data_IF_612325677235
#
_entry.id   IF_612325677235
#
_cell.length_a   1.000
_cell.length_b   1.000
_cell.length_c   1.000
_cell.angle_alpha   90.00
_cell.angle_beta   90.00
_cell.angle_gamma   90.00
#
_symmetry.space_group_name_H-M   'P 1'
#
loop_
_entity.id
_entity.type
_entity.pdbx_description
1 polymer ?
#
# COMPACT_ATOMS: atom_id res chain seq x y z
N UNK A 1 39.44 32.93 0.53
CA UNK A 1 39.00 31.69 1.57
C UNK A 1 38.53 30.41 0.81
N UNK A 2 38.13 30.68 -0.36
CA UNK A 2 37.42 29.52 -1.31
C UNK A 2 38.28 28.12 -1.94
N UNK A 3 39.87 28.79 -2.18
CA UNK A 3 40.86 27.13 -2.28
C UNK A 3 41.53 26.42 -1.37
N UNK A 4 41.37 27.21 0.21
CA UNK A 4 41.36 25.59 1.18
C UNK A 4 40.27 24.93 1.82
N UNK A 5 38.78 25.13 1.22
CA UNK A 5 37.78 23.71 1.24
C UNK A 5 38.26 23.20 0.41
N UNK A 6 38.67 22.89 -1.28
CA UNK A 6 38.95 21.86 -2.25
C UNK A 6 39.95 21.06 -1.74
N UNK A 7 40.88 21.67 -1.19
CA UNK A 7 42.20 20.68 -0.44
C UNK A 7 41.41 19.92 0.86
N UNK A 8 40.62 20.45 1.74
CA UNK A 8 39.95 19.12 2.77
C UNK A 8 38.99 18.27 2.12
N UNK A 9 38.14 18.49 1.20
CA UNK A 9 37.32 17.90 0.17
C UNK A 9 38.22 16.65 -0.53
N UNK A 10 38.91 16.67 -0.77
CA UNK A 10 40.18 15.77 -1.91
C UNK A 10 40.72 14.82 -1.10
N UNK A 11 40.89 15.49 0.18
CA UNK A 11 42.05 14.62 1.32
C UNK A 11 40.91 13.58 2.22
N UNK A 12 39.77 13.84 2.04
CA UNK A 12 38.57 13.18 2.47
C UNK A 12 38.13 11.97 1.76
N UNK A 13 38.24 12.26 0.55
CA UNK A 13 38.02 11.48 -0.42
C UNK A 13 38.82 10.21 -0.77
N UNK A 14 40.63 10.71 -0.75
CA UNK A 14 41.10 9.98 -0.55
C UNK A 14 41.21 8.94 0.27
N UNK A 15 41.05 9.74 1.54
CA UNK A 15 41.13 8.39 2.89
C UNK A 15 40.42 7.63 2.57
N UNK A 16 39.07 7.98 2.08
CA UNK A 16 37.88 6.96 2.15
C UNK A 16 38.19 5.67 1.09
N UNK A 17 38.24 6.10 -0.06
CA UNK A 17 39.38 5.23 -0.87
C UNK A 17 40.34 4.52 -0.74
N UNK A 18 40.93 4.76 0.93
CA UNK A 18 41.73 3.91 1.30
C UNK A 18 41.90 2.95 2.10
N UNK A 19 40.46 3.34 2.70
CA UNK A 19 39.12 2.26 3.81
C UNK A 19 38.94 1.46 2.75
N UNK A 20 38.02 1.44 2.07
CA UNK A 20 37.86 0.71 0.91
C UNK A 20 38.40 -0.24 0.66
N UNK A 21 39.98 0.34 -0.19
CA UNK A 21 40.82 -0.68 -0.23
C UNK A 21 41.45 -1.80 0.53
N UNK A 22 41.06 -1.50 1.48
CA UNK A 22 41.99 -2.54 2.64
C UNK A 22 40.61 -3.48 3.50
N UNK A 23 39.42 -3.14 3.32
CA UNK A 23 38.34 -3.97 3.75
C UNK A 23 38.49 -4.99 2.24
N UNK A 24 38.34 -4.53 0.95
CA UNK A 24 38.49 -5.38 -0.37
C UNK A 24 39.96 -6.26 -0.59
N UNK A 25 40.65 -6.04 0.26
CA UNK A 25 42.36 -7.03 0.28
C UNK A 25 42.40 -7.61 1.81
N UNK A 26 40.96 -7.43 2.72
CA UNK A 26 41.02 -8.56 3.89
C UNK A 26 40.46 -9.26 3.67
N UNK A 27 39.46 -9.89 2.42
CA UNK A 27 38.66 -10.76 2.09
C UNK A 27 39.72 -11.64 1.31
N UNK A 28 40.46 -12.43 1.75
CA UNK A 28 41.11 -13.58 0.89
C UNK A 28 42.27 -14.33 1.88
N UNK A 29 42.12 -15.03 2.47
CA UNK A 29 42.78 -16.04 2.81
C UNK A 29 42.38 -17.05 4.03
N UNK A 30 42.16 -18.06 4.05
CA UNK A 30 41.99 -19.18 5.46
C UNK A 30 43.37 -19.71 5.30
N UNK A 31 43.55 -20.07 6.85
CA UNK A 31 43.57 -20.95 6.99
C UNK A 31 45.12 -21.11 9.01
N UNK A 32 44.18 -22.04 9.58
CA UNK A 32 45.14 -22.87 10.57
C UNK A 32 45.21 -22.42 11.86
N UNK A 33 44.41 -23.64 12.64
CA UNK A 33 44.93 -24.42 13.70
C UNK A 33 44.10 -25.35 13.96
N UNK A 34 45.20 -26.62 13.79
CA UNK A 34 44.66 -27.73 14.79
C UNK A 34 44.87 -27.74 16.10
N UNK A 35 44.47 -28.61 16.53
CA UNK A 35 44.86 -29.26 17.92
C UNK A 35 43.60 -30.89 18.11
N UNK A 36 44.37 -31.81 18.95
CA UNK A 36 43.99 -33.52 18.44
C UNK A 36 43.24 -34.35 19.23
N UNK A 37 43.05 -35.28 18.50
CA UNK A 37 42.04 -36.53 19.85
C UNK A 37 40.49 -36.57 19.04
N UNK A 38 40.20 -37.94 19.13
CA UNK A 38 40.86 -39.02 19.03
C UNK A 38 39.73 -39.97 18.24
N UNK A 39 40.16 -41.08 17.10
CA UNK A 39 39.24 -42.56 17.35
C UNK A 39 38.09 -43.16 16.42
N UNK A 40 38.34 -43.26 15.16
CA UNK A 40 37.75 -44.91 14.36
C UNK A 40 35.78 -44.73 14.32
N UNK A 41 35.31 -45.00 13.07
CA UNK A 41 35.30 -46.03 12.16
C UNK A 41 34.65 -45.76 11.25
N UNK A 42 34.53 -46.48 9.62
CA UNK A 42 33.88 -47.29 9.32
C UNK A 42 33.18 -46.68 7.33
N UNK A 43 34.12 -46.86 6.58
CA UNK A 43 33.24 -47.69 5.44
C UNK A 43 32.14 -46.70 4.64
N UNK A 44 31.99 -46.25 3.47
CA UNK A 44 32.67 -47.33 2.47
C UNK A 44 32.62 -46.11 0.66
N UNK A 45 33.62 -46.57 -0.04
CA UNK A 45 33.75 -46.84 -1.44
C UNK A 45 32.36 -46.14 -2.17
N UNK A 46 32.28 -45.12 -3.65
CA UNK A 46 32.89 -45.01 -4.64
C UNK A 46 32.24 -45.22 -6.11
N UNK A 47 32.19 -43.78 -6.87
CA UNK A 47 31.89 -44.16 -8.31
C UNK A 47 32.84 -42.88 -9.44
N UNK A 48 33.72 -43.37 -10.28
CA UNK A 48 33.83 -42.65 -10.95
C UNK A 48 33.12 -41.91 -12.60
N UNK A 49 33.14 -40.87 -13.21
CA UNK A 49 33.40 -40.69 -14.67
C UNK A 49 34.15 -39.80 -15.45
N UNK A 50 35.67 -40.02 -15.37
CA UNK A 50 35.67 -40.42 -16.69
C UNK A 50 36.05 -38.63 -17.63
N UNK A 51 36.80 -38.65 -18.23
CA UNK A 51 37.01 -37.67 -19.27
C UNK A 51 37.37 -38.00 -20.88
N UNK A 52 37.58 -37.23 -22.23
CA UNK A 52 38.16 -37.85 -22.81
C UNK A 52 36.68 -37.50 -24.38
N UNK A 53 36.63 -37.08 -25.77
CA UNK A 53 37.95 -36.71 -26.06
C UNK A 53 37.95 -34.90 -27.05
N UNK A 54 39.19 -35.33 -27.37
CA UNK A 54 39.31 -34.09 -28.22
C UNK A 54 39.54 -34.01 -29.65
N UNK A 55 39.42 -32.68 -30.78
CA UNK A 55 39.95 -32.84 -32.10
C UNK A 55 39.95 -31.45 -32.32
N UNK A 56 41.07 -31.34 -33.26
CA UNK A 56 41.71 -29.72 -33.55
C UNK A 56 41.65 -29.45 -34.86
N UNK A 57 42.37 -28.38 -35.10
CA UNK A 57 42.48 -27.57 -36.18
C UNK A 57 41.38 -27.03 -37.59
N UNK A 58 41.80 -26.52 -38.08
CA UNK A 58 42.83 -25.13 -38.24
C UNK A 58 42.34 -23.97 -39.52
N UNK A 59 43.13 -23.06 -39.21
CA UNK A 59 43.60 -21.62 -40.07
C UNK A 59 43.44 -21.49 -41.37
N UNK A 60 43.26 -20.35 -41.94
CA UNK A 60 43.63 -19.90 -42.77
C UNK A 60 43.31 -18.28 -43.36
N UNK A 61 44.36 -17.44 -43.09
CA UNK A 61 44.39 -15.81 -43.35
C UNK A 61 44.20 -15.33 -44.94
N UNK A 62 43.46 -13.71 -44.70
CA UNK A 62 44.17 -12.65 -45.55
C UNK A 62 43.46 -11.71 -45.58
N UNK A 63 43.75 -10.50 -45.85
CA UNK A 63 44.33 -8.92 -46.75
C UNK A 63 42.68 -8.23 -46.52
N UNK A 64 42.54 -7.33 -45.76
CA UNK A 64 43.42 -5.71 -45.79
C UNK A 64 42.92 -5.30 -47.18
N UNK A 65 42.43 -4.05 -46.89
CA UNK A 65 42.96 -2.61 -47.34
C UNK A 65 41.98 -1.26 -47.05
N UNK A 66 43.10 -0.62 -46.54
CA UNK A 66 42.69 1.08 -45.66
C UNK A 66 42.11 1.61 -47.34
N UNK A 67 40.98 2.75 -46.45
CA UNK A 67 41.75 4.17 -46.69
C UNK A 67 40.95 5.13 -46.29
N UNK A 68 41.20 5.68 -45.02
CA UNK A 68 41.39 7.16 -44.83
C UNK A 68 40.16 7.92 -44.81
N UNK A 69 39.74 8.81 -43.29
CA UNK A 69 39.65 10.18 -43.37
C UNK A 69 38.84 11.18 -44.67
N UNK A 70 37.72 11.71 -43.77
CA UNK A 70 38.43 13.25 -43.51
C UNK A 70 37.12 13.90 -42.66
N UNK A 71 37.92 14.27 -40.95
CA UNK A 71 36.92 15.57 -40.34
C UNK A 71 35.24 15.75 -40.41
N UNK A 72 35.46 16.06 -39.04
CA UNK A 72 34.92 16.96 -38.04
C UNK A 72 34.21 18.42 -39.34
N UNK A 73 33.45 18.81 -38.12
CA UNK A 73 32.72 20.02 -38.45
C UNK A 73 31.92 20.05 -36.95
N UNK A 74 32.43 21.27 -36.15
CA UNK A 74 31.66 21.18 -35.01
C UNK A 74 31.17 22.58 -35.41
N UNK A 75 29.80 22.74 -35.46
CA UNK A 75 29.13 24.40 -35.44
C UNK A 75 28.57 24.64 -33.97
N UNK A 76 29.63 25.63 -33.61
CA UNK A 76 29.31 26.25 -32.66
C UNK A 76 27.93 26.95 -32.67
N UNK A 77 26.86 26.96 -32.30
CA UNK A 77 25.96 27.89 -31.89
C UNK A 77 25.95 28.79 -30.49
N UNK A 78 26.19 30.44 -30.57
CA UNK A 78 26.54 30.97 -30.01
C UNK A 78 25.27 31.98 -29.11
N UNK A 79 26.07 31.69 -27.75
CA UNK A 79 24.95 32.41 -26.45
C UNK A 79 24.74 33.89 -27.14
N UNK A 80 23.52 33.96 -26.55
CA UNK A 80 23.09 35.82 -26.70
C UNK A 80 22.49 35.72 -25.53
N UNK A 81 22.67 37.08 -24.31
CA UNK A 81 22.22 37.18 -23.61
C UNK A 81 21.72 38.54 -23.81
N UNK A 82 20.29 37.98 -23.22
CA UNK A 82 19.31 39.45 -22.67
C UNK A 82 19.29 38.98 -21.38
N UNK A 83 18.28 40.33 -20.86
CA UNK A 83 18.77 40.41 -19.67
C UNK A 83 17.73 40.31 -18.82
N UNK A 84 17.82 40.16 -17.38
CA UNK A 84 17.12 39.75 -16.26
C UNK A 84 16.77 41.12 -16.04
N UNK A 85 15.30 41.62 -16.07
CA UNK A 85 15.05 43.01 -15.19
C UNK A 85 14.21 42.63 -14.13
N UNK A 86 15.00 43.04 -12.92
CA UNK A 86 14.14 42.95 -11.92
C UNK A 86 12.63 43.43 -11.91
N UNK A 87 11.41 42.82 -11.14
CA UNK A 87 10.40 43.60 -10.40
C UNK A 87 10.83 43.49 -9.24
N UNK A 88 11.04 44.52 -8.43
CA UNK A 88 10.91 44.92 -6.60
C UNK A 88 9.97 46.27 -7.01
N UNK A 89 8.86 46.21 -6.03
CA UNK A 89 8.38 47.29 -5.19
C UNK A 89 7.39 47.17 -5.91
N UNK A 90 5.85 47.50 -4.44
CA UNK A 90 6.18 48.10 -3.57
C UNK A 90 4.90 47.30 -2.33
N UNK A 91 4.58 47.57 -0.97
CA UNK A 91 4.32 47.68 -0.02
C UNK A 91 3.40 48.85 -0.10
N UNK A 92 1.66 48.36 0.01
CA UNK A 92 1.03 49.41 0.34
C UNK A 92 0.06 49.14 1.54
N UNK A 93 0.50 50.36 2.46
CA UNK A 93 0.43 50.60 3.77
C UNK A 93 -0.97 51.76 3.96
N UNK A 94 -2.21 51.38 4.76
CA UNK A 94 -3.08 52.32 5.12
C UNK A 94 -3.19 53.71 4.47
N UNK A 95 -4.32 54.36 4.20
CA UNK A 95 -4.77 55.14 4.21
C UNK A 95 -5.99 54.83 5.83
N UNK A 96 -5.37 56.13 6.47
CA UNK A 96 -6.73 56.48 7.79
C UNK A 96 -7.98 57.21 6.98
N UNK A 97 -9.27 57.22 7.57
CA UNK A 97 -9.72 58.19 7.54
C UNK A 97 -10.42 58.34 9.41
N UNK A 98 -10.08 59.54 9.93
CA UNK A 98 -11.23 60.03 10.96
C UNK A 98 -12.19 59.14 12.08
N UNK A 99 -11.41 59.89 13.23
CA UNK A 99 -11.88 59.61 14.42
C UNK A 99 -13.67 60.25 14.49
N UNK A 100 -14.21 59.80 15.19
CA UNK A 100 -15.07 60.93 16.59
C UNK A 100 -15.26 59.90 17.77
N UNK A 101 -14.57 60.58 19.11
CA UNK A 101 -14.97 60.06 20.57
C UNK A 101 -16.02 59.93 20.69
N UNK A 102 -15.97 58.61 21.69
CA UNK A 102 -17.11 58.62 22.75
C UNK A 102 -16.95 57.73 23.74
N UNK A 103 -16.28 57.95 25.37
CA UNK A 103 -15.91 57.63 26.47
C UNK A 103 -17.28 56.94 27.08
N UNK A 104 -17.15 55.16 27.50
CA UNK A 104 -17.03 54.73 28.99
C UNK A 104 -16.48 53.48 29.41
N UNK A 105 -15.56 53.95 30.40
CA UNK A 105 -15.48 53.13 31.15
C UNK A 105 -16.38 52.10 31.95
N UNK A 106 -15.86 50.80 32.13
CA UNK A 106 -16.18 50.33 33.57
C UNK A 106 -14.90 48.88 33.54
N UNK A 107 -14.00 49.28 34.64
CA UNK A 107 -12.96 48.21 35.18
C UNK A 107 -13.81 47.06 35.97
N UNK A 108 -13.68 45.79 35.61
CA UNK A 108 -13.64 45.02 36.96
C UNK A 108 -12.21 44.19 36.73
N UNK A 109 -11.17 44.56 37.89
CA UNK A 109 -10.07 43.29 37.89
C UNK A 109 -10.43 41.98 38.60
N UNK A 110 -9.84 41.08 38.51
CA UNK A 110 -9.61 39.78 39.67
C UNK A 110 -10.07 38.63 39.32
N UNK A 111 -9.31 37.73 39.36
CA UNK A 111 -8.07 37.14 39.49
C UNK A 111 -7.67 35.88 38.73
N UNK A 112 -6.44 35.40 38.54
CA UNK A 112 -6.05 34.20 38.29
C UNK A 112 -6.03 33.42 39.86
N UNK A 113 -6.93 31.88 39.18
CA UNK A 113 -6.64 30.94 39.79
C UNK A 113 -6.66 29.47 39.27
N UNK A 114 -6.04 28.78 39.16
CA UNK A 114 -5.94 27.13 38.82
C UNK A 114 -6.84 26.48 38.21
N UNK A 115 -6.50 26.00 37.10
CA UNK A 115 -7.18 25.02 36.21
C UNK A 115 -6.84 23.93 36.42
N UNK A 116 -7.14 22.91 37.21
CA UNK A 116 -7.03 21.35 37.10
C UNK A 116 -7.95 21.25 36.20
N UNK A 117 -7.69 19.98 34.77
CA UNK A 117 -8.38 20.15 33.45
C UNK A 117 -8.58 18.74 33.85
N UNK A 118 -9.78 18.01 34.26
CA UNK A 118 -10.11 16.69 34.55
C UNK A 118 -10.13 16.30 33.05
N UNK A 119 -9.95 15.20 32.92
CA UNK A 119 -9.74 14.34 31.24
C UNK A 119 -11.20 14.30 30.96
N UNK A 120 -11.32 14.23 29.75
CA UNK A 120 -13.00 13.42 28.93
C UNK A 120 -12.51 12.92 27.52
N UNK A 121 -11.82 12.07 28.56
CA UNK A 121 -11.51 10.62 27.12
C UNK A 121 -13.29 9.64 27.41
N UNK A 122 -14.28 10.02 26.86
CA UNK A 122 -15.38 8.84 26.59
C UNK A 122 -16.47 9.39 25.53
N UNK A 123 -15.69 9.23 24.25
CA UNK A 123 -16.64 9.27 23.07
C UNK A 123 -16.90 7.08 23.10
N UNK A 124 -18.11 6.60 23.25
CA UNK A 124 -18.46 5.31 23.03
C UNK A 124 -18.21 4.39 21.53
N UNK A 125 -17.56 4.02 21.19
CA UNK A 125 -17.48 3.21 20.14
C UNK A 125 -18.39 2.54 19.74
N UNK A 126 -19.69 3.00 19.54
CA UNK A 126 -20.88 1.84 19.05
C UNK A 126 -20.57 1.24 17.10
N UNK A 127 -20.36 0.17 17.33
CA UNK A 127 -20.25 0.04 15.98
C UNK A 127 -22.23 -0.31 15.18
N UNK A 128 -22.40 0.90 15.56
CA UNK A 128 -24.00 1.09 14.61
C UNK A 128 -24.46 -0.02 13.56
N UNK A 129 -25.10 -1.14 13.62
CA UNK A 129 -25.72 -1.80 12.39
C UNK A 129 -26.74 -0.81 12.42
N UNK A 130 -26.43 -0.48 10.85
CA UNK A 130 -28.27 0.45 10.44
C UNK A 130 -28.49 -0.81 9.42
N UNK A 131 -29.60 -2.07 9.41
CA UNK A 131 -30.44 -2.19 8.10
C UNK A 131 -31.32 -1.79 8.82
N UNK A 132 -32.09 -0.79 8.40
CA UNK A 132 -33.51 -0.61 8.36
C UNK A 132 -34.22 -1.24 7.79
N UNK A 133 -35.49 -2.02 8.00
CA UNK A 133 -36.57 -2.93 7.09
C UNK A 133 -37.33 -1.48 7.36
N UNK A 134 -37.77 -1.04 6.17
CA UNK A 134 -38.60 -0.56 5.47
C UNK A 134 -40.15 -0.96 4.92
N UNK A 135 -41.12 -0.98 5.63
CA UNK A 135 -42.34 -1.47 5.29
C UNK A 135 -42.89 0.21 4.62
N UNK A 136 -43.43 -0.16 3.34
CA UNK A 136 -44.53 0.72 2.97
C UNK A 136 -45.78 1.66 3.25
N UNK A 137 -45.64 2.75 2.61
CA UNK A 137 -46.31 3.44 1.70
C UNK A 137 -46.34 5.20 2.17
N UNK A 138 -46.15 5.93 1.06
CA UNK A 138 -46.69 7.12 0.56
C UNK A 138 -45.47 8.33 -0.32
N UNK A 139 -45.59 8.23 -1.25
CA UNK A 139 -44.64 8.94 -2.14
C UNK A 139 -44.00 10.57 -1.60
N UNK A 140 -43.16 10.98 -1.87
CA UNK A 140 -42.43 11.74 -2.63
C UNK A 140 -41.02 12.02 -2.77
N UNK A 141 -40.44 12.08 -3.72
CA UNK A 141 -38.99 11.94 -3.77
C UNK A 141 -37.81 11.21 -3.89
N UNK A 142 -37.07 10.63 -5.01
CA UNK A 142 -35.99 9.74 -4.93
C UNK A 142 -34.58 10.67 -4.11
N UNK A 143 -34.48 9.80 -2.96
CA UNK A 143 -32.94 10.31 -2.61
C UNK A 143 -32.13 10.17 -3.35
N UNK A 144 -31.29 11.10 -3.76
CA UNK A 144 -30.05 10.91 -4.34
C UNK A 144 -28.90 10.43 -3.13
N UNK A 145 -28.95 9.63 -2.74
CA UNK A 145 -27.93 8.84 -1.94
C UNK A 145 -26.57 8.18 -2.60
N UNK A 146 -25.78 9.14 -2.77
CA UNK A 146 -23.94 9.04 -2.38
C UNK A 146 -23.81 7.17 -2.76
N UNK A 147 -22.82 6.93 -2.99
CA UNK A 147 -21.95 5.58 -3.12
C UNK A 147 -21.02 5.63 -2.45
N UNK A 148 -20.57 4.73 -1.42
CA UNK A 148 -19.48 4.70 -1.30
C UNK A 148 -19.05 3.75 -1.76
N UNK A 149 -17.45 3.35 -2.62
CA UNK A 149 -16.74 2.85 -3.59
C UNK A 149 -15.28 2.64 -2.76
N UNK A 150 -14.43 1.61 -2.89
CA UNK A 150 -12.95 1.61 -2.48
C UNK A 150 -12.30 1.80 -4.07
N UNK A 151 -11.44 2.52 -3.89
CA UNK A 151 -10.44 3.11 -5.19
C UNK A 151 -9.14 2.81 -3.91
N UNK A 152 -8.04 2.15 -5.03
CA UNK A 152 -6.56 1.67 -4.87
C UNK A 152 -5.60 2.26 -4.86
N UNK A 153 -5.09 3.76 -4.27
CA UNK A 153 -3.98 4.64 -4.51
C UNK A 153 -3.27 3.86 -4.22
N UNK A 154 -2.21 4.42 -4.94
CA UNK A 154 -0.53 3.91 -3.42
C UNK A 154 -0.10 5.54 -2.68
N UNK A 155 1.08 4.83 -1.91
CA UNK A 155 1.56 5.44 -1.10
C UNK A 155 3.02 5.80 -1.23
N UNK A 156 3.96 6.77 -1.16
CA UNK A 156 5.50 7.44 -1.44
C UNK A 156 6.05 6.25 -1.44
N UNK A 157 6.39 4.84 -0.75
CA UNK A 157 7.29 3.54 -0.62
C UNK A 157 6.74 2.57 -2.31
N UNK A 158 5.32 3.12 -2.66
CA UNK A 158 4.88 2.29 -3.64
C UNK A 158 3.77 0.84 -2.90
N UNK A 159 3.40 1.38 -1.73
CA UNK A 159 2.12 0.19 -2.23
C UNK A 159 0.74 0.53 -2.13
N UNK A 160 0.28 -0.21 -2.80
CA UNK A 160 -1.05 -0.08 -2.98
C UNK A 160 -2.42 -0.20 -1.99
N UNK A 161 -3.06 1.07 -1.66
CA UNK A 161 -4.00 1.39 -0.41
C UNK A 161 -4.88 1.56 -0.55
N UNK A 162 -6.12 0.62 -0.60
CA UNK A 162 -7.73 1.07 -0.55
C UNK A 162 -7.80 1.62 0.26
N UNK A 163 -9.10 2.74 -0.28
CA UNK A 163 -9.48 3.81 0.49
C UNK A 163 -11.24 4.13 0.00
N UNK A 164 -12.07 4.52 1.18
CA UNK A 164 -13.48 4.21 0.69
C UNK A 164 -13.18 6.06 0.49
N UNK A 165 -14.06 5.99 -1.06
CA UNK A 165 -14.66 7.51 -1.99
C UNK A 165 -16.02 7.57 -1.63
N UNK A 166 -16.50 8.97 -1.63
CA UNK A 166 -18.20 8.82 -1.70
C UNK A 166 -17.54 9.89 -3.23
N UNK A 167 -18.95 8.83 -4.04
CA UNK A 167 -19.14 9.65 -5.05
C UNK A 167 -20.17 9.49 -5.47
N UNK A 168 -20.96 10.95 -6.28
CA UNK A 168 -22.09 10.73 -6.78
C UNK A 168 -22.89 9.35 -7.24
N UNK A 169 -23.93 9.20 -6.95
CA UNK A 169 -24.71 8.36 -7.75
C UNK A 169 -24.87 8.59 -9.52
N UNK A 170 -24.13 7.84 -10.01
CA UNK A 170 -24.24 8.18 -11.40
C UNK A 170 -24.33 7.08 -12.57
N UNK A 171 -24.36 7.30 -13.78
CA UNK A 171 -24.45 6.59 -15.16
C UNK A 171 -23.67 5.21 -15.01
N UNK A 172 -22.24 5.25 -14.16
CA UNK A 172 -21.64 4.42 -14.36
C UNK A 172 -20.38 5.01 -13.02
N UNK A 173 -20.82 3.89 -12.23
CA UNK A 173 -20.23 3.70 -10.77
C UNK A 173 -18.47 3.23 -11.31
N UNK A 174 -18.34 2.73 -12.25
CA UNK A 174 -17.00 1.87 -12.48
C UNK A 174 -16.20 3.04 -12.79
N UNK A 175 -16.73 3.67 -13.86
CA UNK A 175 -16.06 5.04 -14.60
C UNK A 175 -15.44 6.20 -13.33
N UNK A 176 -16.59 6.37 -12.33
CA UNK A 176 -16.14 7.14 -11.25
C UNK A 176 -14.88 6.64 -10.75
N UNK A 177 -14.45 5.52 -10.36
CA UNK A 177 -13.95 4.46 -9.59
C UNK A 177 -12.12 4.52 -10.75
N UNK A 178 -12.34 4.73 -11.64
CA UNK A 178 -10.94 4.43 -12.62
C UNK A 178 -10.27 5.85 -13.09
N UNK A 179 -11.98 6.97 -12.83
CA UNK A 179 -11.57 8.06 -12.47
C UNK A 179 -10.83 8.24 -11.13
N UNK A 180 -11.23 7.95 -10.27
CA UNK A 180 -10.40 8.47 -8.95
C UNK A 180 -8.65 8.03 -8.95
N UNK A 181 -8.19 7.03 -9.61
CA UNK A 181 -6.93 6.74 -9.98
C UNK A 181 -6.06 7.45 -10.83
N UNK A 182 -6.33 8.36 -11.74
CA UNK A 182 -5.92 9.31 -12.82
C UNK A 182 -5.06 10.59 -12.14
N UNK A 183 -3.77 10.74 -12.38
CA UNK A 183 -3.09 11.90 -11.50
C UNK A 183 -3.27 12.79 -12.34
N UNK A 184 -5.01 13.57 -11.74
CA UNK A 184 -5.42 14.65 -12.18
C UNK A 184 -4.61 15.52 -10.43
N UNK A 185 -4.79 17.35 -10.59
CA UNK A 185 -4.83 18.12 -9.56
C UNK A 185 -6.08 18.12 -8.86
N UNK A 186 -6.98 17.52 -9.05
CA UNK A 186 -8.15 17.52 -7.84
C UNK A 186 -7.41 15.99 -7.15
N UNK A 187 -7.58 14.97 -7.15
CA UNK A 187 -7.30 13.72 -7.04
C UNK A 187 -6.23 13.78 -6.16
N UNK A 188 -4.95 14.13 -6.90
CA UNK A 188 -3.48 14.41 -5.86
C UNK A 188 -4.07 15.34 -4.83
N UNK A 189 -4.59 16.34 -4.99
CA UNK A 189 -4.72 17.81 -4.24
C UNK A 189 -5.64 16.85 -3.13
N UNK A 190 -6.72 16.43 -3.27
CA UNK A 190 -7.74 15.30 -1.91
C UNK A 190 -6.90 13.88 -1.35
N UNK A 191 -5.94 13.74 -2.20
CA UNK A 191 -5.06 12.71 -1.75
C UNK A 191 -3.96 13.16 -0.40
N UNK A 192 -3.45 13.88 -0.91
CA UNK A 192 -2.12 14.48 -0.65
C UNK A 192 -2.06 14.62 1.12
N UNK A 193 -3.04 14.95 1.83
CA UNK A 193 -3.37 15.22 3.02
C UNK A 193 -2.97 13.43 4.10
N UNK A 194 -3.74 12.37 3.05
CA UNK A 194 -3.41 11.13 3.59
C UNK A 194 -1.91 10.69 3.21
N UNK A 195 -1.29 11.40 2.45
CA UNK A 195 0.29 10.63 1.80
C UNK A 195 -0.31 9.92 1.13
N UNK A 196 -1.07 9.63 -0.05
CA UNK A 196 -1.46 8.69 -0.92
C UNK A 196 -1.38 9.57 -2.23
N UNK A 197 -1.35 9.04 -3.39
CA UNK A 197 -1.07 9.37 -4.54
C UNK A 197 -1.70 8.35 -5.68
N UNK A 198 -2.45 9.04 -6.43
CA UNK A 198 -3.19 8.60 -7.60
C UNK A 198 -2.05 7.71 -8.96
N UNK A 199 -2.82 6.44 -9.24
CA UNK A 199 -1.52 5.45 -9.61
C UNK A 199 -1.54 5.78 -11.06
N UNK A 200 -2.56 6.30 -11.76
CA UNK A 200 -2.45 6.35 -13.10
C UNK A 200 -2.20 7.63 -14.20
N UNK A 201 -1.03 7.33 -14.90
CA UNK A 201 -0.46 9.02 -15.41
C UNK A 201 -1.38 9.89 -15.45
N UNK A 202 -0.35 11.30 -15.67
CA UNK A 202 -1.70 12.27 -15.93
C UNK A 202 -2.32 11.95 -17.76
N UNK A 203 -3.14 12.06 -17.62
CA UNK A 203 -3.55 12.21 -19.14
C UNK A 203 -4.18 11.38 -19.47
N UNK A 204 -4.04 10.02 -18.71
CA UNK A 204 -5.11 8.83 -19.01
C UNK A 204 -6.16 9.18 -19.22
N UNK A 205 -6.81 8.39 -20.36
CA UNK A 205 -8.07 8.64 -20.40
C UNK A 205 -8.56 7.24 -20.93
N UNK A 206 -9.93 6.86 -20.83
CA UNK A 206 -10.36 5.54 -21.44
C UNK A 206 -11.78 5.50 -21.93
N UNK A 207 -11.99 4.30 -22.36
CA UNK A 207 -13.15 3.84 -22.05
C UNK A 207 -13.52 2.53 -21.41
N UNK A 208 -14.82 2.56 -20.99
CA UNK A 208 -15.47 1.12 -20.38
C UNK A 208 -16.60 0.42 -20.75
N UNK A 209 -16.74 -1.00 -21.23
CA UNK A 209 -17.90 -1.66 -21.62
C UNK A 209 -17.70 -2.57 -20.76
N UNK A 210 -18.74 -2.71 -19.81
CA UNK A 210 -19.25 -4.17 -18.75
C UNK A 210 -20.25 -4.98 -19.74
N UNK A 211 -19.79 -6.47 -19.87
CA UNK A 211 -20.48 -7.31 -20.72
C UNK A 211 -20.39 -8.72 -19.76
N UNK A 212 -21.09 -9.69 -19.37
CA UNK A 212 -21.19 -11.04 -19.56
C UNK A 212 -20.17 -11.02 -17.86
N UNK A 213 -20.03 -10.14 -16.83
CA UNK A 213 -19.17 -9.77 -15.57
C UNK A 213 -17.38 -9.81 -16.87
N UNK A 214 -17.53 -9.50 -17.94
CA UNK A 214 -16.03 -8.94 -18.18
C UNK A 214 -16.37 -7.61 -18.04
N UNK A 215 -15.55 -6.50 -18.02
CA UNK A 215 -15.20 -5.00 -18.25
C UNK A 215 -13.76 -4.95 -19.01
N UNK A 216 -13.91 -4.49 -20.00
CA UNK A 216 -13.56 -4.15 -21.29
C UNK A 216 -13.21 -2.68 -21.28
N UNK A 217 -11.90 -2.14 -20.49
CA UNK A 217 -11.49 -1.23 -20.53
C UNK A 217 -9.97 -0.65 -21.45
N UNK A 218 -10.44 0.11 -22.12
CA UNK A 218 -9.94 0.86 -23.39
C UNK A 218 -8.99 2.18 -23.02
N UNK A 219 -7.53 1.79 -23.15
CA UNK A 219 -6.57 3.43 -22.54
C UNK A 219 -6.38 4.10 -23.46
N UNK A 220 -5.87 5.05 -23.38
CA UNK A 220 -5.24 5.93 -24.39
C UNK A 220 -3.79 5.47 -24.14
N UNK A 221 -3.06 5.84 -25.15
CA UNK A 221 -1.43 5.99 -24.49
C UNK A 221 -0.59 6.63 -23.75
N UNK A 222 -1.52 7.30 -22.95
CA UNK A 222 -0.79 8.32 -21.73
C UNK A 222 -0.51 6.98 -20.88
N UNK A 223 -1.42 5.60 -20.89
CA UNK A 223 -1.37 5.02 -19.29
C UNK A 223 0.19 4.07 -19.01
N UNK A 224 1.01 4.53 -20.65
CA UNK A 224 1.72 3.84 -20.73
C UNK A 224 3.27 4.42 -20.53
N UNK A 225 2.98 6.17 -19.83
CA UNK A 225 3.75 7.26 -19.29
C UNK A 225 4.22 7.15 -17.82
N UNK A 226 4.53 5.65 -17.38
CA UNK A 226 5.51 5.86 -16.76
C UNK A 226 7.31 4.91 -16.26
N UNK A 227 7.92 5.01 -15.42
CA UNK A 227 9.10 4.97 -15.45
C UNK A 227 9.70 3.52 -14.98
N UNK A 228 8.83 2.42 -14.40
CA UNK A 228 9.94 1.81 -13.51
C UNK A 228 8.66 0.15 -13.53
N UNK A 229 9.60 -0.87 -13.27
CA UNK A 229 8.42 -2.00 -13.57
C UNK A 229 7.55 -2.19 -12.27
N UNK A 230 7.93 -1.65 -11.28
CA UNK A 230 7.37 -1.45 -10.10
C UNK A 230 5.84 -0.87 -10.26
N UNK A 231 5.74 0.36 -10.56
CA UNK A 231 4.51 1.43 -11.08
C UNK A 231 3.86 0.56 -12.16
N UNK A 232 4.67 -0.28 -13.18
CA UNK A 232 3.67 -0.72 -14.15
C UNK A 232 3.00 -2.16 -13.54
N UNK A 233 3.52 -2.70 -12.72
CA UNK A 233 2.39 -3.54 -11.92
C UNK A 233 1.69 -3.32 -11.36
N UNK A 234 2.35 -2.02 -10.43
CA UNK A 234 1.11 -1.03 -9.62
C UNK A 234 -0.33 -1.04 -10.36
N UNK A 235 -0.01 -0.36 -11.73
CA UNK A 235 -1.30 0.17 -12.50
C UNK A 235 -2.02 -1.12 -12.88
N UNK A 236 -1.71 -2.12 -13.39
CA UNK A 236 -2.23 -3.23 -13.48
C UNK A 236 -2.87 -3.78 -12.17
N UNK A 237 -2.52 -3.92 -10.47
CA UNK A 237 -3.64 -4.41 -9.98
C UNK A 237 -4.16 -3.68 -9.00
N UNK A 238 -3.91 -2.11 -9.41
CA UNK A 238 -4.56 -1.11 -8.83
C UNK A 238 -5.92 -1.13 -9.81
N UNK A 239 -6.07 -1.14 -11.06
CA UNK A 239 -7.11 -1.20 -12.11
C UNK A 239 -7.92 -2.21 -11.76
N UNK A 240 -7.32 -3.39 -11.53
CA UNK A 240 -8.11 -5.31 -11.39
C UNK A 240 -8.86 -5.29 -9.85
N UNK A 241 -8.10 -4.50 -8.95
CA UNK A 241 -8.54 -4.56 -7.79
C UNK A 241 -9.60 -3.62 -7.78
N UNK A 242 -9.73 -2.55 -7.85
CA UNK A 242 -10.86 -1.24 -8.22
C UNK A 242 -12.05 -1.76 -9.11
N UNK A 243 -11.62 -2.26 -10.20
CA UNK A 243 -12.77 -2.46 -10.53
C UNK A 243 -13.64 -3.90 -10.58
N UNK A 244 -12.78 -4.90 -9.61
CA UNK A 244 -13.43 -6.25 -9.28
C UNK A 244 -14.16 -5.66 -7.74
N UNK A 245 -14.22 -4.90 -7.70
CA UNK A 245 -15.08 -4.46 -6.37
C UNK A 245 -16.45 -4.72 -6.57
N UNK A 246 -16.86 -4.61 -7.78
CA UNK A 246 -18.49 -4.34 -8.28
C UNK A 246 -19.06 -5.16 -8.77
N UNK A 247 -20.19 -6.20 -7.99
CA UNK A 247 -20.52 -7.69 -8.14
C UNK A 247 -21.06 -7.90 -9.84
N UNK A 248 -20.53 -6.95 -10.78
CA UNK A 248 -21.06 -6.88 -12.01
C UNK A 248 -19.95 -6.85 -12.90
N UNK A 249 -18.65 -7.20 -12.21
CA UNK A 249 -17.51 -7.40 -12.90
C UNK A 249 -16.43 -8.22 -12.19
N UNK A 250 -16.26 -9.26 -13.15
CA UNK A 250 -15.58 -10.45 -12.29
C UNK A 250 -14.35 -10.58 -12.64
N UNK A 251 -14.04 -9.97 -14.31
CA UNK A 251 -13.08 -10.50 -15.17
C UNK A 251 -12.96 -8.36 -15.29
N UNK A 252 -11.17 -8.37 -16.01
CA UNK A 252 -11.03 -7.18 -16.58
C UNK A 252 -9.77 -7.44 -17.71
N UNK A 253 -10.58 -6.73 -18.96
CA UNK A 253 -9.71 -6.89 -20.27
C UNK A 253 -9.22 -5.51 -20.63
N UNK A 254 -7.84 -5.64 -20.11
CA UNK A 254 -7.32 -4.02 -20.56
C UNK A 254 -6.73 -3.82 -22.05
N UNK A 255 -7.18 -3.16 -22.88
CA UNK A 255 -6.86 -2.66 -24.06
C UNK A 255 -5.85 -1.04 -24.39
N UNK A 256 -5.24 -0.87 -25.29
CA UNK A 256 -4.63 0.33 -25.29
C UNK A 256 -5.12 0.45 -26.84
N UNK A 257 -5.57 1.73 -26.74
CA UNK A 257 -6.08 2.50 -28.24
C UNK A 257 -6.62 1.63 -28.84
N UNK A 258 -7.82 1.12 -28.43
CA UNK A 258 -8.62 -0.06 -29.51
C UNK A 258 -7.56 -1.49 -30.01
N UNK A 259 -6.35 -1.50 -29.37
CA UNK A 259 -5.84 -2.83 -29.36
C UNK A 259 -5.29 -3.73 -28.22
N UNK A 260 -5.65 -5.06 -28.38
CA UNK A 260 -5.16 -5.83 -27.52
C UNK A 260 -3.35 -5.94 -27.98
N UNK A 261 -3.47 -5.96 -26.29
CA UNK A 261 -1.53 -6.02 -26.29
C UNK A 261 -1.34 -6.49 -25.51
N UNK A 262 -0.52 -7.60 -25.64
CA UNK A 262 0.03 -9.06 -24.97
C UNK A 262 0.49 -8.67 -23.66
N UNK A 263 1.88 -7.29 -23.80
CA UNK A 263 2.65 -7.41 -22.51
C UNK A 263 2.81 -5.87 -22.62
N UNK A 264 2.78 -4.95 -21.11
CA UNK A 264 2.93 -4.08 -21.06
C UNK A 264 4.62 -3.81 -21.02
N UNK A 265 4.84 -2.06 -20.71
CA UNK A 265 6.14 -1.63 -21.42
C UNK A 265 7.46 -2.40 -20.79
N UNK A 266 7.19 -3.27 -19.29
CA UNK A 266 7.89 -3.60 -18.66
C UNK A 266 7.54 -5.46 -18.45
N UNK A 267 7.17 -5.53 -19.17
CA UNK A 267 6.83 -7.69 -19.46
C UNK A 267 5.77 -8.04 -18.98
N UNK A 268 5.06 -6.88 -18.24
CA UNK A 268 3.32 -7.42 -17.22
C UNK A 268 2.43 -7.94 -18.76
N UNK A 269 2.40 -9.04 -18.55
CA UNK A 269 1.29 -9.70 -19.60
C UNK A 269 -0.12 -9.59 -19.32
N UNK A 270 -0.81 -8.69 -20.31
CA UNK A 270 -1.97 -8.46 -20.03
C UNK A 270 -2.99 -9.02 -21.39
N UNK A 271 -2.61 -10.17 -21.70
CA UNK A 271 -3.25 -10.76 -23.08
C UNK A 271 -4.43 -11.54 -22.70
N UNK A 272 -4.86 -11.26 -21.50
CA UNK A 272 -5.96 -12.16 -20.82
C UNK A 272 -6.91 -11.59 -20.31
N UNK A 273 -8.18 -12.16 -20.26
CA UNK A 273 -9.10 -11.24 -19.05
C UNK A 273 -8.26 -12.07 -17.83
N UNK A 274 -8.35 -10.59 -16.64
CA UNK A 274 -7.69 -10.71 -15.22
C UNK A 274 -8.71 -10.59 -14.47
N UNK A 275 -8.86 -11.43 -13.29
CA UNK A 275 -9.58 -11.38 -11.72
C UNK A 275 -8.75 -11.46 -11.36
N UNK A 276 -9.37 -10.55 -9.84
CA UNK A 276 -8.61 -10.39 -8.30
C UNK A 276 -7.96 -11.46 -8.04
N UNK A 277 -8.17 -12.86 -8.26
CA UNK A 277 -7.41 -14.23 -7.81
C UNK A 277 -6.37 -14.33 -8.73
N UNK A 278 -6.32 -13.45 -9.84
CA UNK A 278 -4.57 -13.90 -10.87
C UNK A 278 -3.56 -12.71 -10.50
N UNK A 279 -4.23 -12.13 -9.70
CA UNK A 279 -3.23 -10.46 -9.93
C UNK A 279 -3.11 -10.29 -8.05
N UNK A 280 -1.69 -10.56 -7.85
CA UNK A 280 -0.97 -10.39 -6.87
C UNK A 280 -0.96 -8.62 -6.47
N UNK A 281 -0.88 -8.20 -5.41
CA UNK A 281 -1.08 -6.96 -4.91
C UNK A 281 -0.03 -6.28 -3.59
N UNK A 282 0.69 -5.65 -3.65
CA UNK A 282 2.01 -5.41 -2.35
C UNK A 282 2.56 -6.57 -2.10
N UNK A 283 2.88 -7.56 -3.32
CA UNK A 283 3.65 -9.14 -2.86
C UNK A 283 4.48 -8.47 -2.46
N UNK A 284 5.42 -9.48 -1.46
CA UNK A 284 6.96 -9.39 -1.22
C UNK A 284 7.75 -9.83 -2.12
N UNK A 285 8.73 -9.54 -2.04
CA UNK A 285 10.13 -9.77 -3.46
C UNK A 285 9.97 -9.65 -4.63
N UNK A 286 10.70 -10.20 -5.49
CA UNK A 286 10.68 -9.94 -7.09
C UNK A 286 9.33 -10.79 -7.54
N UNK A 287 8.73 -10.84 -7.32
CA UNK A 287 6.82 -11.70 -8.13
C UNK A 287 6.64 -10.95 -8.70
N UNK A 288 6.51 -11.36 -9.77
CA UNK A 288 5.39 -10.22 -11.01
C UNK A 288 4.00 -10.28 -10.93
N UNK A 289 3.00 -9.41 -11.60
CA UNK A 289 1.78 -9.33 -10.68
C UNK A 289 0.95 -10.98 -10.85
N UNK A 290 1.50 -11.95 -10.97
CA UNK A 290 1.17 -13.35 -11.43
C UNK A 290 1.40 -13.93 -10.05
N UNK A 291 0.83 -14.56 -9.41
CA UNK A 291 1.22 -15.96 -8.85
C UNK A 291 2.23 -16.89 -9.22
N UNK A 292 3.28 -17.61 -8.87
CA UNK A 292 4.08 -18.68 -9.58
C UNK A 292 3.47 -19.70 -9.94
N UNK A 293 4.12 -20.02 -10.57
CA UNK A 293 3.40 -21.55 -11.24
C UNK A 293 3.16 -22.51 -10.15
N UNK A 294 2.40 -23.21 -10.32
CA UNK A 294 1.34 -24.29 -9.12
C UNK A 294 1.15 -23.21 -7.85
N UNK A 295 0.80 -22.05 -7.51
CA UNK A 295 0.77 -21.19 -6.07
C UNK A 295 -0.74 -20.65 -6.55
N UNK A 296 -1.30 -20.67 -5.51
CA UNK A 296 -2.92 -19.85 -5.19
C UNK A 296 -2.02 -18.55 -4.28
N UNK A 297 -3.18 -17.24 -4.36
CA UNK A 297 -2.91 -16.54 -3.44
C UNK A 297 -3.93 -16.34 -2.32
N UNK A 298 -4.16 -16.06 -1.19
CA UNK A 298 -4.68 -14.95 -0.37
C UNK A 298 -4.40 -13.73 -0.38
N UNK A 299 -5.10 -12.46 0.16
CA UNK A 299 -4.81 -11.35 0.89
C UNK A 299 -4.85 -11.18 2.52
N UNK A 300 -4.26 -10.98 2.58
CA UNK A 300 -3.99 -10.63 4.42
C UNK A 300 -4.29 -8.89 4.61
N UNK A 301 -5.21 -8.63 5.29
CA UNK A 301 -5.27 -7.05 5.39
C UNK A 301 -3.52 -6.53 6.73
N UNK A 302 -3.17 -6.24 5.90
CA UNK A 302 -1.92 -5.46 7.88
C UNK A 302 -1.98 -3.87 7.56
N UNK A 303 -1.55 -3.82 8.73
CA UNK A 303 -1.94 -1.64 8.69
C UNK A 303 -0.62 -1.24 8.69
N UNK A 304 -0.60 -0.11 8.58
CA UNK A 304 0.64 1.31 7.89
C UNK A 304 -0.09 2.27 8.42
N UNK A 305 1.04 2.82 9.17
CA UNK A 305 1.17 4.31 9.28
C UNK A 305 1.69 5.12 8.19
N UNK A 306 0.84 5.77 7.09
CA UNK A 306 1.12 6.64 5.51
C UNK A 306 1.97 7.90 6.24
N UNK A 307 3.47 8.07 5.96
CA UNK A 307 3.66 9.39 5.87
C UNK A 307 2.99 10.09 4.91
N UNK A 308 2.27 11.10 5.47
CA UNK A 308 2.21 12.71 4.83
C UNK A 308 2.57 13.62 4.75
N UNK A 309 2.11 14.86 4.72
CA UNK A 309 3.24 16.39 4.67
C UNK A 309 3.20 16.57 6.18
N UNK A 310 4.60 17.34 6.45
CA UNK A 310 4.89 17.44 7.48
C UNK A 310 3.76 17.76 8.81
N UNK A 311 2.85 18.13 8.56
CA UNK A 311 1.76 18.03 9.69
C UNK A 311 0.89 17.21 10.08
N UNK A 312 0.78 16.89 11.59
CA UNK A 312 -0.05 15.85 12.03
C UNK A 312 -1.03 16.29 11.28
N UNK A 313 -1.86 14.95 11.61
CA UNK A 313 -3.43 14.56 11.01
C UNK A 313 -4.08 15.60 11.91
N UNK A 314 -5.19 15.81 11.89
CA UNK A 314 -6.49 16.79 12.21
C UNK A 314 -6.82 15.73 13.76
N UNK A 315 -7.01 14.62 14.01
CA UNK A 315 -7.22 14.01 15.29
C UNK A 315 -6.16 13.50 16.01
N UNK A 316 -4.55 14.07 15.25
CA UNK A 316 -3.46 14.08 16.61
C UNK A 316 -2.65 12.46 16.48
N UNK A 317 -2.52 12.12 17.64
CA UNK A 317 -1.54 10.74 17.64
C UNK A 317 -2.09 9.64 18.48
N UNK A 318 -2.29 8.33 18.41
CA UNK A 318 -2.24 6.99 18.84
C UNK A 318 -1.18 6.47 19.36
N UNK A 319 -1.16 5.66 20.22
CA UNK A 319 -0.09 5.18 20.83
C UNK A 319 -0.63 3.33 20.52
N UNK A 320 0.05 2.83 19.32
CA UNK A 320 -0.13 1.59 19.47
C UNK A 320 1.23 0.44 19.36
N UNK A 321 0.96 -0.44 20.11
CA UNK A 321 2.33 -0.97 20.17
C UNK A 321 3.63 -0.38 21.06
N UNK A 322 3.57 0.52 21.70
CA UNK A 322 4.18 1.33 22.37
C UNK A 322 5.03 2.49 21.11
N UNK A 323 4.43 2.50 19.63
CA UNK A 323 4.90 3.10 19.26
C UNK A 323 3.07 4.46 18.63
N UNK A 324 3.58 5.98 18.47
CA UNK A 324 3.61 7.09 18.12
C UNK A 324 3.04 6.99 16.72
N UNK A 325 1.63 6.84 16.41
CA UNK A 325 0.75 6.75 15.07
C UNK A 325 0.26 8.13 14.76
N UNK A 326 0.25 8.36 13.49
CA UNK A 326 -1.15 9.55 13.26
C UNK A 326 -2.06 9.04 12.91
N UNK A 327 -3.42 8.91 13.40
CA UNK A 327 -4.45 8.31 13.92
C UNK A 327 -5.09 8.81 12.18
N UNK A 328 -4.88 9.92 11.52
CA UNK A 328 -5.85 10.20 10.06
C UNK A 328 -4.99 8.93 9.16
N UNK A 329 -3.75 8.62 9.79
CA UNK A 329 -2.72 7.64 8.27
C UNK A 329 -2.47 6.61 8.73
N UNK A 330 -3.54 5.93 9.19
CA UNK A 330 -3.76 4.56 9.94
C UNK A 330 -4.78 3.54 8.68
N UNK A 331 -4.13 2.91 7.55
CA UNK A 331 -4.54 2.39 6.87
C UNK A 331 -4.81 0.78 6.45
N UNK A 332 -5.59 0.09 6.00
CA UNK A 332 -5.30 -1.00 5.90
C UNK A 332 -4.92 -1.30 4.59
N UNK A 333 -3.87 -2.29 4.79
CA UNK A 333 -3.05 -2.31 3.58
C UNK A 333 -2.98 -3.73 2.89
N UNK A 334 -3.73 -4.13 2.13
CA UNK A 334 -3.75 -5.88 1.43
C UNK A 334 -2.18 -5.83 0.55
N UNK A 335 -1.62 -7.14 1.55
CA UNK A 335 -0.32 -8.07 1.07
C UNK A 335 -0.80 -9.33 0.53
N UNK A 336 -0.42 -9.58 -0.97
CA UNK A 336 -0.98 -11.08 -1.47
C UNK A 336 0.17 -12.31 -0.96
N UNK A 337 -0.30 -13.26 0.01
CA UNK A 337 0.86 -14.48 0.10
C UNK A 337 0.26 -15.52 -0.61
N UNK A 338 0.97 -16.06 -1.20
CA UNK A 338 1.46 -17.08 -1.98
C UNK A 338 1.42 -18.51 -1.08
N UNK A 339 0.54 -19.67 -1.37
CA UNK A 339 0.81 -20.82 -1.32
C UNK A 339 0.19 -22.07 -2.30
N UNK A 340 0.74 -22.97 -2.01
CA UNK A 340 0.76 -24.44 -2.96
C UNK A 340 -0.69 -24.52 -3.41
N UNK A 341 -0.96 -25.31 -4.82
CA UNK A 341 -1.70 -25.16 -5.39
C UNK A 341 -2.02 -26.49 -4.60
N UNK A 342 -1.04 -27.52 -4.54
CA UNK A 342 -1.47 -28.77 -4.13
C UNK A 342 -2.01 -29.12 -2.86
N UNK A 343 -2.30 -28.29 -2.17
CA UNK A 343 -3.67 -28.60 -1.26
C UNK A 343 -4.50 -27.49 -1.15
N UNK A 344 -5.63 -28.49 -1.38
CA UNK A 344 -7.36 -27.84 -1.99
C UNK A 344 -7.54 -27.61 -0.29
N UNK A 345 -6.32 -26.58 -0.06
CA UNK A 345 -7.28 -26.20 1.47
C UNK A 345 -8.42 -25.49 1.36
N UNK A 346 -9.51 -26.21 2.59
CA UNK A 346 -10.95 -25.60 2.63
C UNK A 346 -10.67 -24.07 3.22
N UNK A 347 -12.22 -23.80 3.25
CA UNK A 347 -12.00 -22.12 3.51
C UNK A 347 -11.43 -22.45 5.17
N UNK A 348 -12.01 -23.10 5.91
CA UNK A 348 -11.32 -22.85 7.52
C UNK A 348 -9.90 -23.33 7.80
N UNK A 349 -8.85 -24.04 6.93
CA UNK A 349 -7.89 -23.99 6.73
C UNK A 349 -7.16 -23.02 6.19
N UNK A 350 -7.71 -22.24 5.01
CA UNK A 350 -7.55 -20.60 5.00
C UNK A 350 -7.25 -20.15 5.98
N UNK A 351 -8.35 -19.55 6.57
CA UNK A 351 -8.57 -18.38 7.70
C UNK A 351 -7.85 -18.78 8.78
N UNK A 352 -7.46 -20.12 8.83
CA UNK A 352 -6.57 -20.29 9.84
C UNK A 352 -5.38 -20.22 9.49
N UNK A 353 -4.81 -20.02 8.51
CA UNK A 353 -3.49 -19.94 7.64
C UNK A 353 -3.18 -18.13 7.81
N UNK A 354 -4.71 -17.25 7.16
CA UNK A 354 -4.32 -16.19 7.73
C UNK A 354 -4.46 -15.68 9.08
N UNK A 355 -5.33 -16.08 10.05
CA UNK A 355 -4.81 -15.81 10.98
C UNK A 355 -3.00 -16.24 12.02
N UNK A 356 -2.75 -17.34 11.57
CA UNK A 356 -1.15 -17.45 12.05
C UNK A 356 -0.39 -16.23 10.91
N UNK A 357 -0.53 -15.88 10.00
CA UNK A 357 0.23 -14.83 9.39
C UNK A 357 0.03 -13.37 9.62
N UNK A 358 -1.23 -13.42 9.98
CA UNK A 358 -1.36 -11.83 11.00
C UNK A 358 -0.71 -11.97 12.63
N UNK A 359 -0.87 -13.12 13.51
CA UNK A 359 -0.63 -12.76 14.07
C UNK A 359 0.91 -13.08 14.29
N UNK A 360 1.99 -13.37 13.83
CA UNK A 360 3.35 -14.13 13.19
C UNK A 360 3.80 -12.68 12.62
N UNK A 361 3.39 -12.32 11.67
CA UNK A 361 4.15 -11.08 11.37
C UNK A 361 5.06 -9.76 12.08
N UNK A 362 6.05 -10.48 11.98
CA UNK A 362 7.19 -9.74 12.34
C UNK A 362 7.61 -8.56 11.38
N UNK A 363 6.97 -7.05 11.18
CA UNK A 363 7.40 -6.24 10.59
C UNK A 363 8.82 -6.25 9.56
N UNK A 364 8.56 -5.82 7.88
CA UNK A 364 9.65 -5.33 7.01
C UNK A 364 9.81 -3.99 7.49
N UNK A 365 11.52 -3.77 7.46
CA UNK A 365 12.09 -2.66 7.95
C UNK A 365 11.78 -1.26 6.85
N UNK A 366 11.37 -1.56 5.74
CA UNK A 366 11.09 -0.83 4.49
C UNK A 366 9.86 -0.19 4.69
N UNK A 367 8.48 -0.85 4.79
CA UNK A 367 7.72 -0.26 4.84
C UNK A 367 6.57 -0.05 5.32
N UNK A 368 7.36 -0.62 7.01
CA UNK A 368 6.65 0.10 8.37
C UNK A 368 5.11 -0.78 8.26
N UNK A 369 4.96 -1.45 8.09
CA UNK A 369 3.71 -2.61 8.05
C UNK A 369 4.02 -2.81 9.23
N UNK A 370 2.42 -3.38 10.14
CA UNK A 370 2.09 -4.17 10.80
C UNK A 370 0.79 -4.51 11.37
N UNK A 371 0.82 -5.67 12.59
CA UNK A 371 -0.59 -6.15 12.96
C UNK A 371 -0.86 -5.87 13.91
N UNK A 372 -1.98 -5.49 14.17
CA UNK A 372 -2.83 -5.49 15.43
C UNK A 372 -2.78 -6.81 16.18
N UNK A 373 -2.67 -8.07 15.52
CA UNK A 373 -2.70 -9.54 15.88
C UNK A 373 -1.45 -9.48 16.49
N UNK A 374 -1.12 -10.44 17.73
CA UNK A 374 0.67 -10.60 17.82
C UNK A 374 0.29 -11.61 18.50
N UNK A 375 1.41 -12.31 19.11
CA UNK A 375 1.19 -13.40 19.88
C UNK A 375 0.75 -14.21 20.98
N UNK A 376 -0.20 -13.19 21.30
CA UNK A 376 -0.80 -13.19 23.07
C UNK A 376 -2.07 -13.57 22.41
N UNK A 377 -2.61 -13.52 20.89
CA UNK A 377 -3.85 -14.02 20.63
C UNK A 377 -3.35 -15.36 19.71
N UNK A 378 -4.11 -16.69 20.52
CA UNK A 378 -4.39 -17.59 19.83
C UNK A 378 -5.44 -18.17 19.43
N UNK A 379 -5.71 -18.74 18.01
CA UNK A 379 -6.74 -19.31 17.38
C UNK A 379 -7.06 -20.38 18.16
N UNK A 380 -8.09 -20.66 19.38
CA UNK A 380 -8.51 -21.89 19.91
C UNK A 380 -9.28 -22.92 18.27
N UNK A 381 -10.37 -22.59 17.95
CA UNK A 381 -11.12 -23.26 17.05
C UNK A 381 -11.71 -22.33 15.85
N UNK A 382 -11.77 -22.87 14.70
CA UNK A 382 -12.31 -21.97 13.60
C UNK A 382 -13.56 -23.17 13.26
N UNK A 383 -14.69 -22.41 13.00
CA UNK A 383 -15.87 -23.17 12.42
C UNK A 383 -16.99 -22.64 10.99
N UNK A 384 -17.54 -22.90 10.46
CA UNK A 384 -18.07 -22.44 9.83
C UNK A 384 -19.29 -22.96 9.59
N UNK A 385 -20.49 -22.44 9.63
CA UNK A 385 -21.55 -23.13 9.01
C UNK A 385 -22.49 -22.28 8.48
N UNK A 386 -22.68 -22.71 7.06
CA UNK A 386 -23.12 -21.76 5.72
C UNK A 386 -22.64 -20.45 5.94
N UNK A 387 -23.17 -19.50 5.92
CA UNK A 387 -22.50 -18.50 5.62
C UNK A 387 -22.14 -17.62 6.77
N UNK A 388 -21.94 -18.10 7.87
CA UNK A 388 -20.88 -17.70 9.22
C UNK A 388 -19.65 -18.27 9.60
N UNK A 389 -18.57 -17.57 9.51
CA UNK A 389 -17.85 -17.73 10.41
C UNK A 389 -17.28 -17.88 11.70
N UNK A 390 -17.36 -18.74 12.19
CA UNK A 390 -16.92 -18.27 13.75
C UNK A 390 -15.76 -18.62 13.98
N UNK A 391 -14.75 -17.62 14.70
CA UNK A 391 -13.52 -17.94 15.26
C UNK A 391 -12.97 -17.68 16.87
N UNK A 392 -12.95 -18.73 17.55
CA UNK A 392 -12.89 -18.75 18.85
C UNK A 392 -11.33 -18.58 18.96
N UNK A 393 -10.93 -17.26 20.31
CA UNK A 393 -9.60 -16.85 20.22
C UNK A 393 -9.60 -16.58 21.98
N UNK A 394 -8.51 -17.00 21.92
CA UNK A 394 -7.73 -17.12 23.29
C UNK A 394 -6.73 -16.05 23.80
N UNK A 395 -6.91 -15.01 24.52
CA UNK A 395 -6.37 -13.46 24.72
C UNK A 395 -5.80 -13.51 25.89
N UNK A 396 -4.35 -13.36 25.84
CA UNK A 396 -3.83 -12.75 27.21
C UNK A 396 -3.71 -11.27 27.15
N UNK A 397 -4.71 -11.25 28.40
CA UNK A 397 -5.10 -9.76 28.75
C UNK A 397 -4.27 -9.36 29.60
N UNK A 398 -3.12 -9.73 30.05
CA UNK A 398 -2.07 -9.33 30.51
C UNK A 398 -1.11 -8.81 29.64
N UNK A 399 -0.78 -9.08 28.48
CA UNK A 399 -0.67 -8.41 27.34
C UNK A 399 -0.80 -8.02 26.31
N UNK A 400 -2.28 -8.55 26.20
CA UNK A 400 -3.36 -7.08 24.99
C UNK A 400 -3.97 -6.48 25.83
N UNK A 401 -3.98 -5.38 25.44
CA UNK A 401 -4.97 -4.20 25.48
C UNK A 401 -5.01 -2.78 24.80
N UNK A 402 -5.87 -1.77 24.81
CA UNK A 402 -5.93 -0.74 24.21
C UNK A 402 -6.89 -0.46 23.14
N UNK A 403 -7.85 0.52 23.62
CA UNK A 403 -9.21 0.32 22.38
C UNK A 403 -8.66 0.36 21.22
N UNK A 404 -7.42 1.11 20.53
CA UNK A 404 -6.80 1.47 19.12
C UNK A 404 -6.36 -0.24 18.93
N UNK A 405 -5.33 -0.68 19.39
CA UNK A 405 -5.32 -2.09 19.10
C UNK A 405 -6.44 -3.30 19.02
N UNK A 406 -7.56 -3.31 19.36
CA UNK A 406 -9.03 -3.64 19.63
C UNK A 406 -9.65 -3.59 18.45
N UNK A 407 -9.35 -2.18 18.13
CA UNK A 407 -10.40 -1.56 16.69
C UNK A 407 -9.18 -2.06 15.70
N UNK A 408 -8.32 -2.24 15.61
CA UNK A 408 -7.60 -2.37 14.23
C UNK A 408 -7.69 -3.83 13.88
N UNK A 409 -7.41 -4.45 15.17
CA UNK A 409 -7.58 -5.73 15.23
C UNK A 409 -8.76 -6.90 14.63
N UNK A 410 -9.68 -6.54 14.96
CA UNK A 410 -11.00 -6.59 14.62
C UNK A 410 -11.18 -5.74 13.06
N UNK A 411 -10.82 -5.30 12.41
CA UNK A 411 -10.89 -4.74 11.25
C UNK A 411 -9.99 -5.33 10.03
N UNK A 412 -8.91 -5.57 10.93
CA UNK A 412 -7.95 -6.42 10.31
C UNK A 412 -8.31 -7.94 10.02
N UNK A 413 -9.33 -8.33 10.90
CA UNK A 413 -9.65 -9.70 10.63
C UNK A 413 -10.69 -9.58 9.85
N UNK A 414 -11.71 -8.73 9.98
CA UNK A 414 -12.92 -8.51 9.15
C UNK A 414 -12.56 -8.49 7.45
N UNK A 415 -11.59 -7.44 7.27
CA UNK A 415 -10.92 -7.17 6.00
C UNK A 415 -10.44 -8.38 5.50
N UNK A 416 -9.83 -8.92 6.35
CA UNK A 416 -9.07 -10.53 5.41
C UNK A 416 -9.58 -11.51 5.10
N UNK A 417 -11.20 -11.48 6.08
CA UNK A 417 -12.17 -12.44 5.78
C UNK A 417 -13.04 -12.40 4.82
N UNK A 418 -13.02 -11.12 4.61
CA UNK A 418 -13.76 -10.61 3.37
C UNK A 418 -13.59 -11.10 1.95
N UNK A 419 -12.65 -11.37 1.75
CA UNK A 419 -12.38 -12.41 0.42
C UNK A 419 -13.07 -13.41 0.07
N UNK A 420 -13.59 -14.30 1.37
CA UNK A 420 -14.11 -15.49 0.88
C UNK A 420 -15.40 -15.43 0.50
N UNK A 421 -16.03 -15.39 -0.66
CA UNK A 421 -17.74 -14.79 -1.07
C UNK A 421 -18.81 -15.47 -0.69
N UNK A 422 -17.93 -17.03 0.14
CA UNK A 422 -19.26 -18.27 0.78
C UNK A 422 -19.65 -17.24 2.05
N UNK A 423 -18.93 -16.56 2.94
CA UNK A 423 -19.25 -16.03 3.67
C UNK A 423 -19.48 -14.38 3.86
N UNK A 424 -20.98 -14.19 4.96
CA UNK A 424 -21.37 -13.46 4.92
C UNK A 424 -21.19 -11.96 6.15
N UNK A 425 -20.76 -13.02 6.77
CA UNK A 425 -20.85 -12.87 8.17
C UNK A 425 -20.02 -13.16 9.23
N UNK A 426 -19.43 -12.79 10.49
CA UNK A 426 -18.31 -13.50 11.51
C UNK A 426 -18.71 -13.19 12.97
N UNK A 427 -18.40 -14.50 13.55
CA UNK A 427 -18.62 -14.41 14.87
C UNK A 427 -17.59 -14.50 15.62
N UNK A 428 -16.88 -13.54 16.54
CA UNK A 428 -15.85 -13.49 17.52
C UNK A 428 -15.80 -14.58 18.87
N UNK A 429 -15.42 -15.34 19.63
CA UNK A 429 -15.59 -15.79 20.93
C UNK A 429 -14.15 -15.67 21.09
N UNK A 430 -14.36 -15.64 22.53
CA UNK A 430 -13.39 -15.56 23.85
C UNK A 430 -13.52 -16.45 24.59
N UNK A 431 -12.31 -17.58 24.76
CA UNK A 431 -12.46 -19.23 25.09
C UNK A 431 -13.67 -19.52 25.22
N UNK A 432 -14.17 -19.78 24.27
CA UNK A 432 -15.44 -20.01 24.06
C UNK A 432 -16.26 -19.52 24.31
N UNK A 433 -16.58 -18.60 24.69
CA UNK A 433 -17.66 -17.73 25.24
C UNK A 433 -17.99 -16.33 24.09
N UNK A 434 -19.12 -16.35 24.08
CA UNK A 434 -20.00 -15.07 23.27
C UNK A 434 -20.12 -13.65 24.27
N UNK A 435 -18.89 -12.77 24.22
CA UNK A 435 -18.77 -11.45 25.01
C UNK A 435 -18.16 -10.54 24.13
N UNK A 436 -18.82 -9.28 24.57
CA UNK A 436 -17.33 -8.34 23.74
C UNK A 436 -15.96 -8.53 24.51
N UNK A 437 -15.45 -8.16 23.74
CA UNK A 437 -13.55 -7.80 24.15
C UNK A 437 -13.32 -6.71 24.92
N UNK A 438 -12.04 -6.67 25.61
CA UNK A 438 -11.86 -5.62 27.01
C UNK A 438 -12.04 -5.01 26.71
N UNK A 439 -12.20 -4.04 25.44
CA UNK A 439 -11.95 -2.42 25.51
C UNK A 439 -13.16 -2.31 24.67
N UNK A 440 -14.14 -3.11 25.19
CA UNK A 440 -15.89 -2.92 24.10
C UNK A 440 -16.47 -2.99 23.04
N UNK A 441 -15.59 -3.23 22.07
CA UNK A 441 -16.06 -4.10 20.67
C UNK A 441 -16.92 -5.46 21.14
N UNK A 442 -18.37 -5.10 20.78
CA UNK A 442 -19.14 -6.32 20.96
C UNK A 442 -19.58 -7.22 19.96
N UNK A 443 -18.94 -8.28 20.06
CA UNK A 443 -18.96 -9.75 19.50
C UNK A 443 -19.86 -10.60 20.25
N UNK A 444 -20.84 -10.07 21.14
CA UNK A 444 -21.70 -10.71 21.72
C UNK A 444 -22.85 -11.47 20.74
N UNK A 445 -22.81 -11.17 19.48
CA UNK A 445 -23.34 -11.46 18.29
C UNK A 445 -22.50 -11.09 16.85
N UNK A 446 -23.20 -12.36 16.14
CA UNK A 446 -22.38 -12.05 14.89
C UNK A 446 -22.79 -11.09 14.10
N UNK A 447 -21.45 -10.10 13.30
CA UNK A 447 -21.29 -9.20 12.56
C UNK A 447 -21.42 -9.57 10.84
N UNK A 448 -21.90 -8.51 10.20
CA UNK A 448 -21.82 -8.37 9.03
C UNK A 448 -20.60 -8.02 8.11
N UNK A 449 -19.64 -8.78 7.23
CA UNK A 449 -18.81 -8.14 6.53
C UNK A 449 -19.15 -6.89 5.92
N UNK A 450 -17.87 -6.11 6.25
CA UNK A 450 -17.78 -4.33 5.83
C UNK A 450 -18.20 -4.18 4.34
N UNK A 451 -19.06 -3.66 3.50
CA UNK A 451 -18.87 -3.27 2.16
C UNK A 451 -17.97 -2.94 1.63
N UNK A 452 -17.55 -1.87 2.03
CA UNK A 452 -16.16 -1.37 1.40
C UNK A 452 -15.46 -1.23 2.98
N UNK A 453 -13.98 -0.28 2.45
CA UNK A 453 -12.76 -0.77 3.42
C UNK A 453 -13.00 0.46 4.61
N UNK A 454 -12.27 0.29 5.97
CA UNK A 454 -13.42 1.35 6.71
C UNK A 454 -12.11 2.76 7.03
N UNK A 455 -11.21 2.89 5.97
CA UNK A 455 -10.95 4.40 6.04
C UNK A 455 -11.60 5.45 4.64
N UNK A 456 -12.16 5.99 5.24
CA UNK A 456 -13.15 6.81 4.52
C UNK A 456 -12.57 8.13 4.75
N UNK A 457 -12.67 9.03 3.24
CA UNK A 457 -11.35 10.17 3.12
C UNK A 457 -12.64 10.97 2.59
N UNK A 458 -13.60 10.78 2.07
CA UNK A 458 -14.54 12.11 1.84
C UNK A 458 -16.01 12.24 2.81
N UNK A 459 -15.75 11.87 4.26
CA UNK A 459 -17.00 12.11 5.38
C UNK A 459 -17.01 14.25 5.30
N UNK A 460 -18.11 13.98 5.57
CA UNK A 460 -18.66 15.53 5.57
C UNK A 460 -18.63 15.90 6.82
N UNK A 461 -17.78 17.20 6.63
CA UNK A 461 -16.69 18.40 7.41
C UNK A 461 -15.57 19.10 6.87
N UNK A 462 -14.80 18.69 5.72
CA UNK A 462 -13.83 19.16 5.27
C UNK A 462 -14.23 20.21 3.91
N UNK A 463 -15.12 20.60 4.06
CA UNK A 463 -14.93 21.91 2.90
C UNK A 463 -14.59 23.22 3.05
#
# INVERSE_FOLDING_TARGET
>A
MLMKKKGLLFTCLLLILLVLFVIISGCNNESSSQTAGSINNGSDINYKMNDEDINENGIEENNIDEDTNEENRIEKNRIEKDRIEEVTIEENQMEEDHIVEGNNANESKITNTDVNREEKGEEIFKMENTETEIKSEQGIAEDETDLFIEIYYQDIEGLIIPVTRRIPKQLSVAKSAIYGLIDSPMNRESMAYYGLIPILPKGTEFTIDIKDKTAIIDFNKKILEYNNEKTEKNIVSAVIYTLTQFDSIERVKILINGYEIDKMKFGTDISKELTRDDILINAEGKNGVYPRDGMKKLDIYLLKNVKGIKTPGNNGFIEMNGEKLDYDRIFLVPISVEFSNNEDLKTDEKVDMIMKLLATYKGSNDEKLFSALNESIDVNNILIKGDLLTIDLSIDLGNYGGSFNEYYMVNQILYSMKQFKELKKINILVDGSATSLPEGADFSHPVLFPSTIGNYIDEEGYY
#
